data_IF_708670854377
#
_entry.id   IF_708670854377
#
_cell.length_a   1.000
_cell.length_b   1.000
_cell.length_c   1.000
_cell.angle_alpha   90.00
_cell.angle_beta   90.00
_cell.angle_gamma   90.00
#
_symmetry.space_group_name_H-M   'P 1'
#
loop_
_entity.id
_entity.type
_entity.pdbx_description
1 polymer ?
#
# COMPACT_ATOMS: atom_id res chain seq x y z
N UNK A 1 -2.56 16.09 6.90
CA UNK A 1 -2.20 15.28 6.09
C UNK A 1 -1.67 14.26 6.61
N UNK A 2 -2.27 12.93 7.00
CA UNK A 2 -1.55 11.56 7.69
C UNK A 2 -0.37 11.19 6.63
N UNK A 3 0.55 10.57 7.25
CA UNK A 3 1.28 9.54 6.11
C UNK A 3 2.13 8.25 7.15
N UNK A 4 1.91 6.92 6.05
CA UNK A 4 2.40 6.04 6.61
C UNK A 4 3.63 6.27 6.42
N UNK A 5 4.77 6.13 7.64
CA UNK A 5 6.21 5.58 7.67
C UNK A 5 6.28 4.65 7.42
N UNK A 6 7.01 3.89 6.25
CA UNK A 6 7.43 2.07 6.54
C UNK A 6 8.60 2.22 5.90
N UNK A 7 9.66 1.68 6.44
CA UNK A 7 11.01 1.67 6.30
C UNK A 7 11.70 2.73 6.00
N UNK A 8 12.29 3.12 5.02
CA UNK A 8 12.78 3.96 4.23
C UNK A 8 11.39 5.40 3.94
N UNK A 9 10.71 4.67 3.22
CA UNK A 9 9.33 5.41 2.67
C UNK A 9 8.29 6.13 3.68
N UNK A 10 8.10 7.20 3.13
CA UNK A 10 6.92 7.93 3.61
C UNK A 10 5.84 7.74 2.67
N UNK A 11 4.24 7.23 2.72
CA UNK A 11 3.73 7.04 2.32
C UNK A 11 2.35 7.95 2.19
N UNK A 12 1.80 8.36 0.97
CA UNK A 12 0.64 9.32 1.38
C UNK A 12 -0.62 8.59 0.97
N UNK A 13 -1.26 8.07 2.23
CA UNK A 13 -2.36 7.15 1.60
C UNK A 13 -3.62 7.92 0.98
N UNK A 14 -3.56 8.75 0.96
CA UNK A 14 -4.64 9.89 0.22
C UNK A 14 -4.15 9.67 -1.42
N UNK A 15 -3.11 9.29 -1.59
CA UNK A 15 -2.68 9.57 -3.15
C UNK A 15 -2.47 8.40 -3.69
N UNK A 16 -2.90 6.78 -3.35
CA UNK A 16 -3.39 5.49 -3.46
C UNK A 16 -4.38 5.22 -4.29
N UNK A 17 -3.95 5.45 -5.29
CA UNK A 17 -5.56 4.86 -6.19
C UNK A 17 -6.17 3.47 -5.94
N UNK A 18 -5.48 2.78 -6.13
CA UNK A 18 -6.00 1.06 -5.44
C UNK A 18 -4.35 -0.03 -5.70
N UNK A 19 -4.32 -0.74 -5.00
CA UNK A 19 -3.57 -1.73 -4.45
C UNK A 19 -4.18 -2.72 -4.19
N UNK A 20 -3.32 -3.82 -4.94
CA UNK A 20 -3.37 -5.18 -5.74
C UNK A 20 -2.35 -5.97 -4.42
N UNK A 21 -2.55 -7.57 -3.81
CA UNK A 21 -1.90 -8.25 -2.99
C UNK A 21 -2.38 -9.41 -3.63
N UNK A 22 -0.79 -10.39 -4.16
CA UNK A 22 -0.92 -11.36 -5.33
C UNK A 22 0.40 -12.23 -4.04
N UNK A 23 -0.28 -13.34 -3.26
CA UNK A 23 0.16 -14.59 -2.71
C UNK A 23 1.17 -13.71 -1.48
N UNK A 24 2.38 -12.98 -1.92
CA UNK A 24 3.85 -12.97 -0.47
C UNK A 24 3.79 -11.36 -1.60
N UNK A 25 2.88 -10.67 -2.41
CA UNK A 25 3.35 -9.43 -2.89
C UNK A 25 2.15 -8.07 -3.05
N UNK A 26 2.89 -7.09 -2.69
CA UNK A 26 1.72 -5.75 -2.59
C UNK A 26 2.37 -5.10 -3.66
N UNK A 27 1.63 -4.15 -4.41
CA UNK A 27 1.34 -3.85 -6.00
C UNK A 27 0.66 -2.37 -5.12
N UNK A 28 1.14 -1.27 -5.11
CA UNK A 28 0.51 -0.01 -4.65
C UNK A 28 0.54 1.16 -5.12
N UNK A 29 -0.22 1.51 -6.49
CA UNK A 29 -0.87 2.30 -7.64
C UNK A 29 -0.91 3.81 -6.85
N UNK A 30 -0.29 4.57 -7.25
CA UNK A 30 -0.52 5.89 -6.85
C UNK A 30 -0.94 6.99 -7.97
N UNK A 31 -2.23 7.67 -7.87
CA UNK A 31 -2.14 8.83 -8.21
C UNK A 31 -1.70 9.59 -9.31
N UNK A 32 -1.17 9.70 -10.87
CA UNK A 32 0.09 10.07 -11.17
C UNK A 32 0.64 8.75 -12.09
N UNK A 33 0.55 7.46 -11.68
CA UNK A 33 1.22 6.20 -12.31
C UNK A 33 2.16 6.02 -12.22
N UNK A 34 3.01 6.40 -10.54
CA UNK A 34 4.04 5.79 -10.08
C UNK A 34 3.21 4.62 -9.07
N UNK A 35 3.89 3.65 -8.98
CA UNK A 35 3.49 2.05 -8.14
C UNK A 35 4.93 2.25 -7.46
N UNK A 36 4.62 1.14 -6.56
CA UNK A 36 5.34 0.67 -5.49
C UNK A 36 5.39 -0.94 -5.52
N UNK A 37 6.23 -1.63 -5.00
CA UNK A 37 6.23 -3.27 -5.24
C UNK A 37 7.09 -3.41 -3.93
N UNK A 38 6.66 -4.27 -3.04
CA UNK A 38 7.06 -5.04 -1.75
C UNK A 38 6.43 -6.29 -2.10
N UNK A 39 7.37 -7.42 -1.35
CA UNK A 39 7.44 -8.70 -1.38
C UNK A 39 7.79 -9.33 -0.01
N UNK A 40 6.94 -10.20 0.57
CA UNK A 40 7.30 -11.01 1.56
C UNK A 40 6.48 -10.62 2.91
N UNK A 41 6.58 -11.08 3.92
CA UNK A 41 6.38 -10.24 5.22
C UNK A 41 5.89 -9.40 5.25
N UNK A 42 7.03 -8.37 4.34
CA UNK A 42 7.07 -7.00 4.67
C UNK A 42 5.53 -6.52 3.96
N UNK A 43 4.98 -6.86 2.82
CA UNK A 43 3.49 -6.77 1.96
C UNK A 43 2.49 -6.65 2.56
N UNK A 44 2.59 -8.20 4.10
CA UNK A 44 1.67 -7.91 5.14
C UNK A 44 1.21 -7.20 6.35
N UNK A 45 2.55 -6.57 6.47
CA UNK A 45 3.15 -5.69 7.25
C UNK A 45 2.20 -4.14 7.16
N UNK A 46 2.69 -3.74 6.03
CA UNK A 46 1.68 -2.54 5.38
C UNK A 46 1.02 -2.62 4.51
N UNK A 47 -0.07 -3.59 4.42
CA UNK A 47 -1.69 -4.10 4.14
C UNK A 47 -2.29 -3.39 5.75
N UNK A 48 -1.79 -3.76 6.53
CA UNK A 48 -2.08 -3.83 7.70
C UNK A 48 -2.57 -2.57 8.41
N UNK A 49 -1.30 -1.52 7.79
CA UNK A 49 -1.04 -0.26 8.27
C UNK A 49 -2.14 0.97 6.93
N UNK A 50 -2.52 -0.06 5.94
CA UNK A 50 -3.56 0.71 4.75
C UNK A 50 -4.00 0.44 5.34
N UNK A 51 -4.92 -0.71 5.60
CA UNK A 51 -6.14 -1.21 6.61
C UNK A 51 -6.62 -0.10 7.66
N UNK A 52 -5.89 0.20 8.09
CA UNK A 52 -6.04 1.67 9.24
C UNK A 52 -5.95 2.57 9.15
N UNK A 53 -5.41 2.82 7.81
CA UNK A 53 -5.35 4.46 7.42
C UNK A 53 -5.85 5.05 6.18
N UNK A 54 -6.56 4.18 5.45
CA UNK A 54 -7.32 4.47 4.23
C UNK A 54 -8.50 3.75 4.14
N UNK A 55 -9.08 2.82 4.81
CA UNK A 55 -10.11 2.12 4.67
C UNK A 55 -11.06 1.76 3.00
N UNK A 56 -9.45 1.39 2.24
CA UNK A 56 -9.92 1.54 0.44
C UNK A 56 -10.08 -0.04 0.78
N UNK A 57 -11.04 -0.40 -0.45
CA UNK A 57 -11.06 -1.69 -0.47
C UNK A 57 -9.97 -2.19 -1.26
N UNK A 58 -8.95 -2.89 -0.85
CA UNK A 58 -8.59 -3.78 -1.41
C UNK A 58 -9.25 -4.50 -2.51
N UNK A 59 -8.44 -4.92 -3.91
CA UNK A 59 -9.55 -5.86 -4.57
C UNK A 59 -8.08 -7.27 -4.21
N UNK A 60 -8.59 -7.46 -3.25
CA UNK A 60 -8.02 -9.37 -3.15
C UNK A 60 -8.40 -10.33 -4.49
N UNK A 61 -7.63 -10.86 -5.16
CA UNK A 61 -8.23 -12.00 -6.27
C UNK A 61 -8.09 -13.09 -6.20
#
# INVERSE_FOLDING_TARGET
>A
MKFIQFEEHRINPEAIDYYHIDYDELFIYFRGGTSLDFQGSRAADLVKLLDKAIGVAGEEA
#
